data_IF_602957741146
#
_entry.id   IF_602957741146
#
_cell.length_a   1.000
_cell.length_b   1.000
_cell.length_c   1.000
_cell.angle_alpha   90.00
_cell.angle_beta   90.00
_cell.angle_gamma   90.00
#
_symmetry.space_group_name_H-M   'P 1'
#
loop_
_entity.id
_entity.type
_entity.pdbx_description
1 polymer ?
#
# COMPACT_ATOMS: atom_id res chain seq x y z
N UNK A 1 -8.18 2.68 -8.82
CA UNK A 1 -8.87 1.23 -8.29
C UNK A 1 -7.10 1.00 -7.16
N UNK A 2 -7.27 0.56 -6.43
CA UNK A 2 -6.86 0.09 -5.04
C UNK A 2 -6.25 -1.48 -5.04
N UNK A 3 -5.07 -2.09 -5.39
CA UNK A 3 -4.93 -3.40 -5.09
C UNK A 3 -3.87 -4.00 -4.09
N UNK A 4 -3.81 -4.36 -2.95
CA UNK A 4 -2.90 -4.64 -1.96
C UNK A 4 -2.93 -6.06 -2.02
N UNK A 5 -1.68 -5.92 -2.60
CA UNK A 5 -0.70 -7.52 -2.77
C UNK A 5 0.03 -7.61 -1.59
N UNK A 6 0.06 -9.10 -1.30
CA UNK A 6 1.42 -9.73 -0.22
C UNK A 6 2.36 -10.30 -1.20
N UNK A 7 3.62 -9.54 -0.94
CA UNK A 7 4.67 -9.80 -1.38
C UNK A 7 5.32 -11.15 -1.01
N UNK A 8 5.02 -11.84 0.32
CA UNK A 8 5.42 -13.42 0.81
C UNK A 8 4.36 -13.95 0.09
N UNK A 9 3.31 -13.92 0.18
CA UNK A 9 2.11 -15.19 -0.47
C UNK A 9 1.98 -15.25 -1.96
N UNK A 10 1.94 -13.82 -2.31
CA UNK A 10 1.58 -13.07 -4.02
C UNK A 10 0.23 -13.96 -3.95
N UNK A 11 -0.43 -12.76 -2.78
CA UNK A 11 -1.91 -13.26 -2.62
C UNK A 11 -2.52 -11.98 -2.74
N UNK A 12 -3.53 -11.23 -3.78
CA UNK A 12 -3.97 -10.19 -3.27
C UNK A 12 -4.91 -10.08 -2.57
N UNK A 13 -4.45 -9.18 -1.51
CA UNK A 13 -5.42 -9.31 0.04
C UNK A 13 -6.59 -8.56 -0.24
N UNK A 14 -6.34 -7.18 -1.20
CA UNK A 14 -7.67 -6.66 -1.50
C UNK A 14 -7.63 -6.05 -2.67
N UNK A 15 -8.86 -5.61 -3.66
CA UNK A 15 -9.46 -4.84 -4.50
C UNK A 15 -10.25 -4.29 -4.27
N UNK A 16 -9.71 -3.09 -3.93
CA UNK A 16 -10.89 -1.93 -3.86
C UNK A 16 -11.22 -0.82 -5.01
N UNK A 17 -12.38 -0.98 -5.86
CA UNK A 17 -12.41 -0.14 -6.96
C UNK A 17 -13.29 1.10 -6.56
N UNK A 18 -12.89 2.29 -6.95
CA UNK A 18 -13.37 3.32 -6.47
C UNK A 18 -13.35 4.27 -7.37
N UNK A 19 -14.60 5.16 -7.89
CA UNK A 19 -14.16 6.18 -8.99
C UNK A 19 -13.38 7.54 -8.95
N UNK A 20 -13.13 7.72 -7.57
CA UNK A 20 -12.50 8.38 -6.98
C UNK A 20 -12.24 7.68 -5.66
N UNK A 21 -10.25 7.72 -5.84
CA UNK A 21 -9.54 7.15 -4.44
C UNK A 21 -8.75 8.63 -4.28
N UNK A 22 -9.15 8.60 -2.87
CA UNK A 22 -8.09 9.51 -2.14
C UNK A 22 -7.41 9.10 -0.78
N UNK A 23 -5.98 9.03 0.03
CA UNK A 23 -5.63 8.53 0.77
C UNK A 23 -6.67 7.59 2.10
N UNK A 24 -7.72 8.85 2.24
CA UNK A 24 -8.85 8.07 3.34
C UNK A 24 -9.21 7.12 2.99
N UNK A 25 -9.45 6.91 1.52
CA UNK A 25 -10.30 5.80 1.11
C UNK A 25 -9.26 4.50 1.05
N UNK A 26 -8.10 4.85 1.18
CA UNK A 26 -6.75 3.70 1.02
C UNK A 26 -6.53 3.38 2.47
N UNK A 27 -6.96 4.14 3.30
CA UNK A 27 -6.80 3.81 4.57
C UNK A 27 -7.71 3.03 5.01
N UNK A 28 -8.82 3.52 5.03
CA UNK A 28 -10.50 2.54 5.28
C UNK A 28 -10.22 1.17 4.63
N UNK A 29 -9.53 0.89 3.59
CA UNK A 29 -9.19 -0.50 2.71
C UNK A 29 -8.35 -0.99 3.82
N UNK A 30 -7.34 -0.32 4.16
CA UNK A 30 -6.09 -0.72 4.88
C UNK A 30 -6.41 -1.33 6.38
N UNK A 31 -6.98 -0.77 6.73
CA UNK A 31 -7.59 -1.19 8.04
C UNK A 31 -8.08 -2.07 8.72
N UNK A 32 -9.02 -2.69 7.87
CA UNK A 32 -9.81 -4.16 8.02
C UNK A 32 -8.63 -5.15 7.41
N UNK A 33 -7.89 -4.86 6.61
CA UNK A 33 -6.50 -5.94 6.42
C UNK A 33 -5.90 -5.87 7.59
N UNK A 34 -5.07 -5.10 8.31
CA UNK A 34 -4.17 -4.95 8.95
C UNK A 34 -4.89 -5.97 10.62
N UNK A 35 -6.33 -5.82 10.58
CA UNK A 35 -7.07 -6.26 11.51
C UNK A 35 -7.34 -8.08 11.01
N UNK A 36 -7.37 -7.91 10.31
CA UNK A 36 -7.24 -9.45 9.70
C UNK A 36 -6.00 -10.37 9.09
N UNK A 37 -4.98 -10.16 8.95
CA UNK A 37 -3.76 -10.64 8.22
C UNK A 37 -2.74 -9.94 9.32
N UNK A 38 -2.80 -9.28 10.47
CA UNK A 38 -1.99 -8.30 11.29
C UNK A 38 -1.29 -7.86 10.41
N UNK A 39 -0.04 -6.49 11.00
CA UNK A 39 0.94 -5.64 10.59
C UNK A 39 1.98 -6.25 9.23
N UNK A 40 2.25 -5.82 7.97
CA UNK A 40 3.53 -6.13 7.90
C UNK A 40 4.66 -5.41 8.25
N UNK A 41 5.43 -5.98 7.86
CA UNK A 41 6.85 -5.17 8.25
C UNK A 41 7.44 -3.98 7.71
N UNK A 42 7.24 -4.20 6.26
CA UNK A 42 7.28 -3.70 5.19
C UNK A 42 5.80 -3.03 3.88
N UNK A 43 5.48 -1.58 3.77
CA UNK A 43 4.62 -1.31 2.59
C UNK A 43 5.32 -0.89 1.18
N UNK A 44 5.07 -1.24 0.43
CA UNK A 44 5.77 -0.71 -1.04
C UNK A 44 4.16 -0.49 -1.71
N UNK A 45 4.77 0.95 -1.35
CA UNK A 45 3.28 1.32 -2.39
C UNK A 45 4.13 2.43 -3.36
N UNK A 46 2.96 2.05 -4.93
CA UNK A 46 3.16 3.39 -5.90
C UNK A 46 3.25 4.61 -5.45
N UNK A 47 3.79 5.81 -6.02
CA UNK A 47 4.07 7.13 -6.31
C UNK A 47 2.54 7.90 -6.50
N UNK A 48 1.64 7.31 -6.24
CA UNK A 48 0.23 7.91 -6.43
C UNK A 48 -0.21 9.42 -5.55
N UNK A 49 -0.95 10.36 -5.41
CA UNK A 49 -0.82 11.29 -4.81
C UNK A 49 -1.77 10.83 -3.26
N UNK A 50 -2.53 9.79 -3.53
CA UNK A 50 -3.45 8.83 -2.42
C UNK A 50 -2.19 8.21 -1.72
N UNK A 51 -1.23 8.36 -1.92
CA UNK A 51 0.01 7.55 -1.11
C UNK A 51 0.71 8.29 -0.44
N UNK A 52 1.01 9.76 -1.03
CA UNK A 52 1.98 11.05 -0.75
C UNK A 52 1.44 11.57 0.58
N UNK A 53 -0.28 11.08 0.50
CA UNK A 53 -0.32 12.09 1.79
C UNK A 53 0.28 12.16 2.87
N UNK A 54 0.53 13.08 3.77
CA UNK A 54 0.98 12.82 4.78
C UNK A 54 0.66 12.42 5.94
N UNK A 55 -1.05 12.35 6.29
CA UNK A 55 -1.78 11.66 7.01
C UNK A 55 -1.62 9.99 6.84
N UNK A 56 -1.68 9.37 5.96
CA UNK A 56 -1.23 7.92 5.33
C UNK A 56 0.24 7.89 6.20
N UNK A 57 1.28 8.61 5.42
CA UNK A 57 2.70 8.87 5.90
C UNK A 57 2.87 8.47 7.71
N UNK A 58 1.95 9.68 8.39
CA UNK A 58 2.38 9.64 9.83
C UNK A 58 1.06 8.54 10.34
N UNK A 59 0.13 8.20 9.91
CA UNK A 59 -0.39 6.89 10.35
C UNK A 59 0.43 5.24 10.46
N UNK A 60 0.86 5.31 8.80
CA UNK A 60 1.82 4.17 8.36
C UNK A 60 3.16 4.22 10.10
N UNK A 61 3.69 5.15 10.29
CA UNK A 61 4.50 5.64 11.13
C UNK A 61 4.27 5.33 12.56
N UNK A 62 2.92 5.73 12.70
CA UNK A 62 2.43 5.10 14.28
C UNK A 62 1.74 3.98 14.30
N UNK A 63 1.71 3.21 13.63
CA UNK A 63 1.55 1.77 13.41
C UNK A 63 2.52 1.05 13.05
N UNK A 64 4.15 1.65 12.96
CA UNK A 64 6.00 1.32 13.26
C UNK A 64 5.81 0.29 11.57
N UNK A 65 5.30 0.86 10.66
CA UNK A 65 5.30 -0.15 9.58
C UNK A 65 6.09 1.17 8.80
N UNK A 66 7.75 0.70 8.16
CA UNK A 66 8.15 1.37 7.14
C UNK A 66 7.47 1.77 5.75
N UNK A 67 7.42 3.22 5.27
CA UNK A 67 6.49 3.25 4.08
C UNK A 67 8.26 2.99 3.66
N UNK A 68 8.35 1.94 2.52
CA UNK A 68 9.27 1.67 1.53
C UNK A 68 8.43 2.97 -0.03
N UNK A 69 8.60 3.72 0.01
CA UNK A 69 8.31 4.70 -1.09
C UNK A 69 9.35 4.60 -2.37
N UNK A 70 8.37 3.47 -3.30
CA UNK A 70 9.35 3.24 -4.85
C UNK A 70 8.97 4.80 -5.32
N UNK A 71 10.87 5.24 -5.62
CA UNK A 71 11.23 5.88 -6.50
C UNK A 71 10.65 6.03 -7.93
N UNK A 72 9.81 7.40 -8.25
CA UNK A 72 9.25 6.98 -9.45
C UNK A 72 10.12 7.53 -10.72
N UNK A 73 10.77 6.33 -11.65
CA UNK A 73 12.05 6.42 -12.39
C UNK A 73 13.36 5.26 -12.23
N UNK A 74 12.60 4.25 -11.88
CA UNK A 74 13.33 3.04 -11.72
C UNK A 74 12.61 1.84 -12.46
N UNK A 75 12.69 1.71 -14.27
CA UNK A 75 11.90 1.26 -14.78
C UNK A 75 11.88 -0.99 -14.38
N UNK A 76 12.99 -1.03 -13.61
CA UNK A 76 13.24 -2.68 -12.90
C UNK A 76 12.27 -2.92 -11.76
N UNK A 77 11.33 -2.31 -11.00
CA UNK A 77 11.01 -2.48 -10.08
C UNK A 77 9.47 -3.02 -10.44
N UNK A 78 8.73 -3.21 -11.67
CA UNK A 78 7.48 -3.36 -11.91
C UNK A 78 7.59 -4.37 -13.06
N UNK A 79 7.86 -6.21 -13.02
CA UNK A 79 7.81 -6.92 -13.90
C UNK A 79 8.77 -8.00 -13.89
N UNK A 80 8.56 -9.02 -13.57
CA UNK A 80 9.39 -10.30 -13.71
C UNK A 80 9.99 -11.17 -12.87
N UNK A 81 9.42 -12.47 -12.51
CA UNK A 81 10.20 -13.85 -11.97
C UNK A 81 11.46 -13.49 -11.51
N UNK A 82 11.54 -13.77 -10.13
CA UNK A 82 12.92 -14.75 -10.17
C UNK A 82 12.67 -15.50 -8.59
#
# INVERSE_FOLDING_TARGET
>A
MLTVLDEYTRQALCVAVRPKMNANDVLDALHPLFMKHGKPEFIRSDTGPEFIATHLQEWLKRIGIKPMQIYPGSPWECGGIR
#
